data_IF_606969315977
#
_entry.id   IF_606969315977
#
_cell.length_a   1.000
_cell.length_b   1.000
_cell.length_c   1.000
_cell.angle_alpha   90.00
_cell.angle_beta   90.00
_cell.angle_gamma   90.00
#
_symmetry.space_group_name_H-M   'P 1'
#
loop_
_entity.id
_entity.type
_entity.pdbx_description
1 polymer ?
#
# COMPACT_ATOMS: atom_id res chain seq x y z
N UNK A 1 -7.47 2.41 -6.89
CA UNK A 1 -7.02 2.97 -5.86
C UNK A 1 -6.83 4.34 -6.18
N UNK A 2 -6.86 4.71 -7.05
CA UNK A 2 -6.31 6.61 -7.85
C UNK A 2 -7.62 7.06 -7.30
N UNK A 3 -8.59 6.80 -7.52
CA UNK A 3 -9.94 6.61 -7.21
C UNK A 3 -10.80 7.20 -6.03
N UNK A 4 -9.70 6.39 -4.68
CA UNK A 4 -10.51 7.11 -3.29
C UNK A 4 -9.53 7.80 -2.82
N UNK A 5 -8.03 8.34 -3.71
CA UNK A 5 -7.44 9.52 -2.65
C UNK A 5 -7.96 10.93 -3.27
N UNK A 6 -8.31 10.40 -4.54
CA UNK A 6 -8.98 12.01 -5.46
C UNK A 6 -10.46 12.14 -4.65
N UNK A 7 -11.21 11.13 -4.30
CA UNK A 7 -12.38 11.19 -4.09
C UNK A 7 -12.21 11.73 -2.17
N UNK A 8 -11.50 11.35 -2.06
CA UNK A 8 -10.60 12.13 -0.45
C UNK A 8 -10.65 13.42 -0.68
N UNK A 9 -10.24 14.18 -1.42
CA UNK A 9 -9.25 14.98 -1.62
C UNK A 9 -10.73 16.39 -2.43
N UNK A 10 -11.52 15.87 -2.94
CA UNK A 10 -12.72 16.62 -3.24
C UNK A 10 -13.86 16.05 -2.88
N UNK A 11 -13.70 15.63 -1.11
CA UNK A 11 -14.83 15.42 -0.38
C UNK A 11 -16.03 14.63 -0.84
N UNK A 12 -16.40 13.66 -1.62
CA UNK A 12 -16.96 12.52 -2.08
C UNK A 12 -17.16 11.07 -0.70
N UNK A 13 -18.57 10.76 -1.18
CA UNK A 13 -18.91 9.94 -0.69
C UNK A 13 -19.13 8.49 -1.15
N UNK A 14 -19.03 7.76 -1.00
CA UNK A 14 -19.19 5.97 -1.79
C UNK A 14 -20.86 6.09 -1.53
N UNK A 15 -21.60 5.39 -3.00
CA UNK A 15 -22.76 5.38 -2.99
C UNK A 15 -22.96 4.10 -3.22
N UNK A 16 -24.03 3.61 -3.11
CA UNK A 16 -24.60 2.25 -3.44
C UNK A 16 -25.66 2.51 -4.48
N UNK A 17 -25.08 2.29 -5.89
CA UNK A 17 -25.75 1.84 -6.85
C UNK A 17 -27.21 1.23 -7.24
N UNK A 18 -28.46 0.82 -6.12
CA UNK A 18 -29.13 -0.04 -6.50
C UNK A 18 -30.24 0.59 -7.53
N UNK A 19 -30.36 -0.35 -8.78
CA UNK A 19 -31.44 -0.05 -9.63
C UNK A 19 -32.05 1.21 -10.01
N UNK A 20 -31.04 1.94 -10.58
CA UNK A 20 -30.94 3.45 -11.03
C UNK A 20 -31.66 3.18 -12.38
N UNK A 21 -32.51 3.67 -13.03
CA UNK A 21 -33.14 3.66 -14.42
C UNK A 21 -31.90 4.25 -15.30
N UNK A 22 -32.16 3.81 -16.74
CA UNK A 22 -31.21 3.55 -17.61
C UNK A 22 -30.66 5.68 -18.23
N UNK A 23 -30.88 6.08 -17.62
CA UNK A 23 -30.68 7.81 -17.89
C UNK A 23 -29.87 8.69 -17.28
N UNK A 24 -28.74 7.77 -16.86
CA UNK A 24 -27.62 8.42 -16.32
C UNK A 24 -26.45 8.51 -16.43
N UNK A 25 -26.22 7.22 -16.91
CA UNK A 25 -24.90 6.98 -17.96
C UNK A 25 -24.42 7.57 -19.04
N UNK A 26 -25.52 8.94 -19.47
CA UNK A 26 -25.26 10.00 -20.39
C UNK A 26 -24.05 11.00 -20.36
N UNK A 27 -23.35 10.86 -19.00
CA UNK A 27 -22.56 12.34 -18.61
C UNK A 27 -21.54 12.10 -17.87
N UNK A 28 -20.88 10.73 -18.51
CA UNK A 28 -19.65 10.52 -17.35
C UNK A 28 -18.51 10.00 -18.79
N UNK A 29 -17.29 10.37 -18.95
CA UNK A 29 -16.20 9.77 -19.83
C UNK A 29 -15.78 8.75 -18.86
N UNK A 30 -16.34 7.38 -19.39
CA UNK A 30 -15.16 6.05 -18.77
C UNK A 30 -14.00 5.92 -19.47
N UNK A 31 -12.71 6.35 -18.52
CA UNK A 31 -11.39 6.37 -18.88
C UNK A 31 -11.58 4.49 -19.04
N UNK A 32 -11.13 4.18 -20.43
CA UNK A 32 -10.85 2.40 -20.21
C UNK A 32 -10.19 1.54 -18.82
N UNK A 33 -10.66 0.85 -17.98
CA UNK A 33 -10.20 0.19 -17.68
C UNK A 33 -11.26 -0.81 -17.10
N UNK A 34 -10.39 -2.00 -17.44
CA UNK A 34 -11.63 -3.41 -18.03
C UNK A 34 -12.12 -3.98 -16.30
N UNK A 35 -12.96 -2.81 -15.53
CA UNK A 35 -12.94 -3.23 -13.96
C UNK A 35 -14.34 -3.70 -14.17
N UNK A 36 -15.44 -5.07 -13.87
CA UNK A 36 -16.96 -5.15 -13.69
C UNK A 36 -17.26 -4.05 -13.02
N UNK A 37 -18.79 -3.61 -13.52
CA UNK A 37 -19.27 -2.55 -13.17
C UNK A 37 -19.63 -2.60 -11.73
N UNK A 38 -18.76 -2.05 -10.54
CA UNK A 38 -18.78 -1.91 -9.53
C UNK A 38 -20.58 -1.18 -9.22
N UNK A 39 -21.43 -1.85 -8.16
CA UNK A 39 -22.41 -1.29 -8.09
C UNK A 39 -22.19 -0.23 -6.45
N UNK A 40 -21.15 0.68 -6.90
CA UNK A 40 -20.61 0.99 -5.96
C UNK A 40 -19.97 2.61 -6.44
N UNK A 41 -20.25 4.27 -6.67
CA UNK A 41 -19.92 5.30 -7.32
C UNK A 41 -18.95 6.56 -6.37
N UNK A 42 -18.38 7.05 -6.49
CA UNK A 42 -18.25 8.08 -5.73
C UNK A 42 -18.86 9.73 -6.01
N UNK A 43 -19.87 10.28 -5.38
CA UNK A 43 -20.74 11.46 -5.89
C UNK A 43 -20.43 12.52 -4.66
N UNK A 44 -20.61 13.82 -5.45
CA UNK A 44 -20.81 14.75 -4.25
C UNK A 44 -22.06 14.63 -3.67
N UNK A 45 -21.73 14.90 -2.50
CA UNK A 45 -22.46 15.35 -1.34
C UNK A 45 -23.82 16.23 -1.60
N UNK A 46 -24.65 15.34 -1.72
CA UNK A 46 -25.71 16.74 -2.43
C UNK A 46 -26.62 15.86 -3.58
N UNK A 47 -26.12 15.30 -4.53
CA UNK A 47 -26.62 14.55 -5.48
C UNK A 47 -27.88 13.66 -4.79
N UNK A 48 -29.66 14.20 -5.03
CA UNK A 48 -30.76 14.05 -4.37
C UNK A 48 -30.98 12.17 -4.98
N UNK A 49 -30.78 11.63 -3.91
CA UNK A 49 -31.59 10.52 -3.35
C UNK A 49 -33.27 10.69 -3.64
N UNK A 50 -33.43 10.35 -5.15
CA UNK A 50 -35.10 10.43 -5.41
C UNK A 50 -35.68 9.54 -3.74
N UNK A 51 -36.64 10.23 -3.57
CA UNK A 51 -37.87 10.33 -2.71
C UNK A 51 -38.10 8.43 -2.61
N UNK A 52 -37.52 8.24 -1.22
CA UNK A 52 -38.14 7.06 -0.01
C UNK A 52 -37.25 5.74 0.21
N UNK A 53 -35.83 5.97 -0.05
CA UNK A 53 -35.14 4.82 0.42
C UNK A 53 -33.84 5.25 1.22
N UNK A 54 -33.16 5.31 2.14
CA UNK A 54 -31.99 5.09 3.11
C UNK A 54 -30.69 4.81 2.08
N UNK A 55 -30.24 5.56 1.20
CA UNK A 55 -29.28 5.37 0.60
C UNK A 55 -27.99 4.70 0.87
N UNK A 56 -27.21 3.73 1.78
CA UNK A 56 -26.40 3.61 2.02
C UNK A 56 -24.75 4.17 1.58
N UNK A 57 -24.55 5.57 2.50
CA UNK A 57 -23.56 6.13 2.16
C UNK A 57 -22.27 6.40 3.12
N UNK A 58 -21.22 6.16 2.71
CA UNK A 58 -19.79 5.66 3.40
C UNK A 58 -18.97 7.61 2.58
N UNK A 59 -18.50 8.04 3.28
CA UNK A 59 -17.58 9.10 2.91
C UNK A 59 -16.13 8.45 2.52
N UNK A 60 -15.59 9.10 1.53
CA UNK A 60 -14.34 8.76 1.06
C UNK A 60 -12.98 8.60 2.27
N UNK A 61 -13.11 9.68 3.08
CA UNK A 61 -12.17 9.89 3.84
C UNK A 61 -12.43 8.70 5.21
N UNK A 62 -13.51 8.43 5.49
CA UNK A 62 -14.03 7.21 6.29
C UNK A 62 -13.26 5.74 5.44
N UNK A 63 -13.45 5.44 4.50
CA UNK A 63 -12.84 4.44 3.57
C UNK A 63 -11.12 4.81 3.48
N UNK A 64 -10.81 5.67 3.28
CA UNK A 64 -9.29 5.78 3.01
C UNK A 64 -9.30 5.83 4.81
N UNK A 65 -9.67 6.17 6.20
CA UNK A 65 -9.50 5.62 7.28
C UNK A 65 -8.98 3.83 7.79
N UNK A 66 -10.26 3.30 6.67
CA UNK A 66 -10.08 1.93 6.99
C UNK A 66 -9.21 1.07 6.19
N UNK A 67 -8.10 1.64 5.07
CA UNK A 67 -7.12 1.24 4.18
C UNK A 67 -6.69 0.45 4.95
N UNK A 68 -5.47 -0.38 4.89
CA UNK A 68 -4.78 -0.92 5.57
C UNK A 68 -3.59 -1.57 4.56
N UNK A 69 -3.99 -2.53 3.61
CA UNK A 69 -3.14 -2.71 2.46
C UNK A 69 -3.86 -2.35 0.87
N UNK A 70 -2.68 -2.55 -0.19
CA UNK A 70 -3.05 -3.01 -1.31
C UNK A 70 -1.68 -3.22 -2.12
N UNK A 71 -2.05 -4.22 -3.15
CA UNK A 71 -1.30 -4.67 -4.04
C UNK A 71 -1.55 -3.97 -5.50
N UNK A 72 0.54 -4.12 -5.96
CA UNK A 72 0.64 -3.34 -7.39
C UNK A 72 1.12 -4.73 -7.65
N UNK A 73 1.22 -4.59 -9.53
CA UNK A 73 1.64 -5.95 -9.97
C UNK A 73 0.85 -7.43 -9.66
N UNK A 74 1.47 -8.36 -9.39
CA UNK A 74 0.90 -9.20 -9.13
C UNK A 74 0.27 -9.47 -7.69
N UNK A 75 -1.09 -10.19 -7.81
CA UNK A 75 -1.89 -10.36 -6.43
C UNK A 75 -1.74 -11.29 -5.49
N UNK A 76 -1.30 -10.97 -4.53
CA UNK A 76 -0.91 -11.61 -3.35
C UNK A 76 -2.36 -11.99 -2.34
N UNK A 77 -2.85 -13.64 -2.80
CA UNK A 77 -4.30 -13.89 -2.16
C UNK A 77 -3.73 -14.51 -0.92
N UNK A 78 -4.08 -13.23 0.17
CA UNK A 78 -3.88 -13.79 1.54
C UNK A 78 -4.44 -14.97 2.54
N UNK A 79 -5.81 -15.83 1.68
CA UNK A 79 -6.67 -17.00 2.15
C UNK A 79 -5.89 -18.45 1.65
N UNK A 80 -5.09 -18.19 0.52
CA UNK A 80 -3.88 -18.99 -0.13
C UNK A 80 -3.06 -19.08 0.11
N UNK A 81 -2.53 -17.74 0.88
CA UNK A 81 -0.78 -17.18 0.98
C UNK A 81 -0.21 -18.08 -0.22
N UNK A 82 -0.66 -17.40 -1.67
CA UNK A 82 0.10 -17.45 -2.93
C UNK A 82 -0.26 -15.91 -3.80
N UNK A 83 0.54 -16.06 -4.87
CA UNK A 83 0.75 -15.07 -5.90
C UNK A 83 -0.26 -15.52 -6.66
N UNK A 84 -1.61 -15.43 -7.21
CA UNK A 84 -2.04 -15.60 -8.02
C UNK A 84 -1.99 -14.78 -10.20
N UNK A 85 -1.34 -15.15 -10.49
CA UNK A 85 -0.84 -15.19 -11.69
C UNK A 85 -2.25 -14.86 -12.75
N UNK A 86 -3.17 -15.66 -12.44
CA UNK A 86 -4.64 -15.39 -13.20
C UNK A 86 -5.22 -14.27 -13.32
N UNK A 87 -5.20 -13.63 -11.54
CA UNK A 87 -5.95 -12.48 -11.60
C UNK A 87 -5.34 -11.06 -12.52
N UNK A 88 -6.24 -10.12 -12.76
CA UNK A 88 -5.90 -9.14 -13.53
C UNK A 88 -5.38 -8.34 -12.12
N UNK A 89 -4.48 -7.71 -12.79
CA UNK A 89 -3.81 -6.31 -12.18
C UNK A 89 -3.32 -5.04 -12.85
N UNK A 90 -2.69 -4.15 -12.08
CA UNK A 90 -2.42 -3.25 -12.63
C UNK A 90 -0.39 -3.04 -12.95
N UNK A 91 -0.01 -2.58 -13.08
CA UNK A 91 1.07 -2.90 -13.61
C UNK A 91 1.63 -2.15 -12.09
N UNK A 92 3.12 -2.01 -11.67
CA UNK A 92 4.13 -1.48 -10.96
C UNK A 92 4.34 -0.07 -11.47
N UNK A 93 4.08 0.91 -11.12
CA UNK A 93 4.14 2.22 -11.50
C UNK A 93 5.92 2.10 -11.80
N UNK A 94 6.29 2.57 -13.36
CA UNK A 94 7.39 3.06 -13.52
C UNK A 94 8.45 3.07 -12.89
N UNK A 95 8.39 4.94 -12.17
CA UNK A 95 9.14 5.07 -11.31
C UNK A 95 9.39 3.97 -10.04
N UNK A 96 8.53 3.43 -9.54
CA UNK A 96 8.56 2.77 -8.41
C UNK A 96 9.57 1.18 -8.62
N UNK A 97 9.04 1.15 -10.07
CA UNK A 97 9.99 -0.12 -10.52
C UNK A 97 11.76 0.39 -10.57
N UNK A 98 11.81 1.46 -11.46
CA UNK A 98 13.02 2.58 -11.42
C UNK A 98 13.64 2.47 -10.24
N UNK A 99 13.10 2.50 -9.46
CA UNK A 99 13.69 3.19 -8.05
C UNK A 99 13.75 1.61 -7.30
N UNK A 100 13.18 0.63 -7.22
CA UNK A 100 13.34 -0.62 -6.85
C UNK A 100 14.42 -1.74 -7.28
N UNK A 101 14.70 -1.63 -8.51
CA UNK A 101 15.62 -1.50 -9.51
C UNK A 101 17.29 -0.81 -8.85
N UNK A 102 17.37 0.20 -9.19
CA UNK A 102 18.36 0.89 -8.36
C UNK A 102 18.86 0.43 -7.01
N UNK A 103 17.80 0.29 -6.32
CA UNK A 103 18.14 -0.17 -4.45
C UNK A 103 18.29 -1.37 -4.25
N UNK A 104 17.91 -2.08 -5.41
CA UNK A 104 18.27 -3.98 -5.36
C UNK A 104 19.68 -3.93 -6.27
N UNK A 105 20.29 -3.12 -6.98
CA UNK A 105 21.64 -3.15 -7.74
C UNK A 105 22.96 -3.58 -6.87
N UNK A 106 22.20 -2.83 -5.75
CA UNK A 106 23.79 -3.78 -4.65
C UNK A 106 23.83 -4.92 -4.61
N UNK A 107 22.81 -5.93 -4.25
CA UNK A 107 22.25 -7.41 -3.71
C UNK A 107 22.13 -7.69 -5.30
N UNK A 108 22.15 -7.54 -6.38
CA UNK A 108 22.16 -8.54 -7.91
C UNK A 108 23.20 -9.40 -8.16
N UNK A 109 23.33 -9.98 -8.86
CA UNK A 109 24.64 -10.98 -9.45
C UNK A 109 25.28 -9.69 -10.60
N UNK A 110 26.64 -9.86 -10.61
CA UNK A 110 26.78 -8.96 -11.74
C UNK A 110 26.26 -9.68 -13.30
N UNK A 111 25.83 -8.63 -14.07
CA UNK A 111 24.89 -9.04 -15.08
C UNK A 111 23.43 -9.48 -15.23
N UNK A 112 23.07 -9.14 -13.94
CA UNK A 112 21.51 -9.43 -13.76
C UNK A 112 21.21 -8.52 -13.34
N UNK A 113 19.52 -8.05 -13.40
CA UNK A 113 18.50 -7.18 -13.17
C UNK A 113 17.40 -7.14 -11.90
N UNK A 114 17.57 -6.71 -11.28
CA UNK A 114 15.70 -7.20 -10.37
C UNK A 114 14.94 -6.77 -10.93
N UNK A 115 13.87 -7.64 -11.19
CA UNK A 115 12.64 -7.05 -12.18
C UNK A 115 11.31 -7.47 -10.66
N UNK A 116 11.02 -6.34 -10.46
CA UNK A 116 10.09 -6.00 -9.45
C UNK A 116 8.85 -6.88 -10.35
N UNK A 117 7.73 -7.96 -9.29
CA UNK A 117 6.93 -8.13 -10.55
C UNK A 117 5.26 -7.83 -9.58
N UNK A 118 5.44 -7.85 -7.87
CA UNK A 118 4.40 -7.81 -6.95
C UNK A 118 5.17 -6.46 -6.17
N UNK A 119 4.21 -6.23 -5.41
CA UNK A 119 4.45 -4.59 -3.92
C UNK A 119 3.02 -5.12 -3.72
N UNK A 120 3.07 -4.54 -2.12
CA UNK A 120 2.56 -4.49 -1.17
C UNK A 120 2.75 -3.24 -0.53
N UNK A 121 1.46 -2.26 -1.16
CA UNK A 121 1.44 -0.86 -0.04
C UNK A 121 0.81 -1.58 1.07
N UNK A 122 1.36 -1.26 2.75
CA UNK A 122 1.02 -1.05 3.79
C UNK A 122 0.41 0.29 4.28
N UNK A 123 -1.11 0.55 4.49
CA UNK A 123 -0.90 1.41 5.69
C UNK A 123 -1.14 1.81 7.06
N UNK A 124 -0.54 2.44 7.44
CA UNK A 124 -0.36 2.23 9.38
C UNK A 124 -0.91 3.61 9.96
N UNK A 125 -1.80 3.51 10.48
CA UNK A 125 -2.21 4.58 11.89
C UNK A 125 -1.21 4.02 12.92
N UNK A 126 -1.84 4.89 14.25
CA UNK A 126 -0.78 5.15 15.31
C UNK A 126 -0.54 3.92 16.02
N UNK A 127 -1.97 3.44 16.17
CA UNK A 127 -2.08 2.24 16.79
C UNK A 127 -1.82 1.00 15.96
N UNK A 128 -1.53 0.97 14.59
CA UNK A 128 -1.66 -0.25 14.05
C UNK A 128 -0.34 -1.03 14.11
N UNK A 129 0.21 -2.26 14.15
CA UNK A 129 1.48 -2.90 13.89
C UNK A 129 1.35 -3.96 12.84
N UNK A 130 2.80 -4.78 12.95
CA UNK A 130 3.01 -5.97 11.65
C UNK A 130 3.50 -6.27 12.48
N UNK A 131 3.19 -7.38 13.44
CA UNK A 131 4.01 -8.55 13.97
C UNK A 131 4.99 -9.36 13.07
N UNK A 132 5.78 -10.09 13.94
CA UNK A 132 7.00 -10.77 13.53
C UNK A 132 6.35 -11.77 12.17
N UNK A 133 7.12 -11.79 11.15
CA UNK A 133 6.70 -12.59 9.66
C UNK A 133 7.62 -12.45 9.18
N UNK A 134 7.53 -13.85 8.20
CA UNK A 134 8.54 -13.91 7.02
C UNK A 134 7.68 -13.91 5.77
N UNK A 135 8.80 -13.26 4.91
CA UNK A 135 8.29 -13.29 3.53
C UNK A 135 8.85 -14.17 2.80
N UNK A 136 8.30 -15.81 2.91
CA UNK A 136 8.28 -16.61 2.34
C UNK A 136 7.47 -17.27 1.10
N UNK A 137 7.02 -16.35 0.37
CA UNK A 137 5.62 -16.87 -0.66
C UNK A 137 6.43 -16.70 -2.14
N UNK A 138 7.53 -15.71 -2.57
CA UNK A 138 8.10 -16.03 -3.77
C UNK A 138 8.47 -17.02 -4.23
N UNK A 139 8.37 -17.17 -5.30
CA UNK A 139 9.44 -18.66 -5.68
C UNK A 139 11.08 -18.35 -5.45
N UNK A 140 11.37 -17.24 -5.69
CA UNK A 140 13.07 -17.32 -6.54
C UNK A 140 13.33 -16.09 -4.53
N UNK A 141 13.86 -17.10 -3.62
CA UNK A 141 14.72 -16.55 -2.21
C UNK A 141 15.94 -16.07 -3.02
N UNK A 142 16.66 -16.04 -4.08
CA UNK A 142 17.90 -15.35 -4.53
C UNK A 142 17.31 -13.61 -4.23
N UNK A 143 16.15 -13.28 -4.80
CA UNK A 143 15.69 -11.92 -5.05
C UNK A 143 15.43 -11.21 -4.00
N UNK A 144 16.17 -10.18 -3.68
CA UNK A 144 15.64 -9.24 -2.72
C UNK A 144 14.66 -8.43 -2.28
N UNK A 145 13.71 -8.11 -1.64
CA UNK A 145 13.30 -7.41 -0.85
C UNK A 145 13.44 -5.93 -0.54
N UNK A 146 13.14 -5.02 -1.68
CA UNK A 146 13.24 -3.30 -1.09
C UNK A 146 11.81 -2.72 -0.82
N UNK A 147 11.93 -2.49 0.88
CA UNK A 147 10.89 -1.87 1.76
C UNK A 147 11.20 -0.33 1.57
N UNK A 148 10.13 0.29 1.50
CA UNK A 148 10.17 1.80 1.24
C UNK A 148 9.26 2.38 2.12
N UNK A 149 10.09 3.06 3.25
CA UNK A 149 8.92 3.69 4.43
C UNK A 149 8.93 5.13 4.16
N UNK A 150 7.55 5.93 3.98
CA UNK A 150 7.22 7.10 3.92
C UNK A 150 6.12 7.71 4.70
N UNK A 151 6.17 8.67 5.17
CA UNK A 151 5.51 9.07 6.91
C UNK A 151 6.07 9.08 7.86
N UNK A 152 5.14 8.93 8.78
CA UNK A 152 5.72 8.65 10.09
C UNK A 152 6.84 7.76 10.93
N UNK A 153 8.03 8.28 11.81
CA UNK A 153 8.91 7.62 12.13
C UNK A 153 7.80 6.13 13.17
N UNK A 154 8.35 5.28 12.48
CA UNK A 154 8.65 3.73 13.24
C UNK A 154 9.90 2.90 13.54
N UNK A 155 9.70 1.97 14.83
CA UNK A 155 10.35 0.82 14.36
C UNK A 155 10.52 -0.31 13.66
N UNK A 156 11.52 -0.35 13.10
CA UNK A 156 11.35 -1.93 12.54
C UNK A 156 12.28 -2.96 13.24
N UNK A 157 11.68 -4.42 13.20
CA UNK A 157 12.84 -5.25 14.18
C UNK A 157 13.67 -6.21 13.31
N UNK A 158 14.49 -6.47 12.68
CA UNK A 158 14.95 -7.16 12.23
C UNK A 158 15.57 -8.63 12.67
N UNK A 159 15.13 -10.00 13.51
CA UNK A 159 14.72 -11.08 14.15
C UNK A 159 15.86 -11.97 13.19
N UNK A 160 15.87 -12.70 13.75
CA UNK A 160 16.70 -14.01 12.99
C UNK A 160 15.60 -15.56 12.08
N UNK A 161 16.59 -15.86 12.02
CA UNK A 161 15.67 -17.24 11.00
C UNK A 161 14.71 -18.12 11.91
N UNK A 162 14.82 -17.80 13.26
CA UNK A 162 12.80 -18.49 14.24
C UNK A 162 12.72 -16.94 14.84
N UNK A 163 11.49 -17.31 15.36
CA UNK A 163 11.35 -16.33 16.10
C UNK A 163 11.61 -15.65 17.86
N UNK A 164 12.46 -17.11 17.89
CA UNK A 164 12.77 -16.58 19.31
C UNK A 164 14.31 -15.94 19.25
N UNK A 165 14.89 -16.00 17.78
CA UNK A 165 16.02 -15.01 17.72
C UNK A 165 15.34 -13.67 18.21
N UNK A 166 16.66 -12.94 19.11
CA UNK A 166 16.66 -11.43 19.16
C UNK A 166 16.48 -10.54 18.43
N UNK A 167 15.13 -9.72 18.16
CA UNK A 167 15.54 -8.98 16.98
C UNK A 167 16.20 -7.67 17.13
N UNK A 168 17.08 -6.98 16.04
CA UNK A 168 17.39 -5.84 16.30
C UNK A 168 16.91 -4.79 15.76
N UNK A 169 16.37 -3.84 16.50
CA UNK A 169 15.72 -2.80 16.72
C UNK A 169 16.39 -1.38 15.64
N UNK A 170 15.83 -0.77 14.82
CA UNK A 170 16.00 0.26 14.07
C UNK A 170 14.86 1.35 13.87
N UNK A 171 14.93 2.95 13.73
CA UNK A 171 14.34 3.45 13.13
C UNK A 171 13.94 3.23 11.64
N UNK A 172 13.02 3.78 10.82
CA UNK A 172 12.26 4.04 9.82
C UNK A 172 11.87 5.23 10.07
N UNK A 173 12.17 6.50 9.20
CA UNK A 173 11.44 7.35 8.85
C UNK A 173 11.57 7.85 7.50
N UNK A 174 10.36 8.73 7.10
CA UNK A 174 10.45 8.98 5.60
C UNK A 174 11.56 8.85 4.86
N UNK A 175 11.53 8.74 3.32
CA UNK A 175 12.37 7.89 2.61
C UNK A 175 13.47 7.32 3.28
N UNK A 176 13.16 6.43 4.43
CA UNK A 176 13.89 5.58 4.21
C UNK A 176 13.77 3.79 4.06
N UNK A 177 14.87 3.35 3.16
CA UNK A 177 14.58 2.19 2.11
C UNK A 177 15.61 0.86 3.29
N UNK A 178 14.75 0.03 3.68
CA UNK A 178 15.29 -1.29 3.82
C UNK A 178 15.39 -2.26 2.54
N UNK A 179 16.83 -3.11 2.18
CA UNK A 179 16.66 -4.11 1.22
C UNK A 179 17.41 -5.25 2.04
N UNK A 180 16.47 -6.40 2.06
CA UNK A 180 16.24 -7.53 2.81
C UNK A 180 16.90 -8.45 1.45
N UNK A 181 18.26 -9.33 1.27
CA UNK A 181 18.82 -9.86 0.60
C UNK A 181 19.39 -10.75 1.04
N UNK A 182 19.97 -11.89 0.57
CA UNK A 182 20.76 -13.06 0.89
C UNK A 182 20.26 -13.33 2.42
N UNK A 183 20.99 -14.02 3.19
CA UNK A 183 20.58 -14.42 4.64
C UNK A 183 19.09 -13.77 5.25
N UNK A 184 19.31 -12.22 5.00
CA UNK A 184 18.68 -11.39 5.62
C UNK A 184 17.18 -11.90 4.89
N UNK A 185 16.85 -12.25 3.84
CA UNK A 185 15.76 -12.52 3.38
C UNK A 185 14.87 -13.68 4.48
N UNK A 186 15.48 -14.31 4.52
CA UNK A 186 15.39 -15.82 5.80
C UNK A 186 14.94 -14.96 6.87
N UNK A 187 15.44 -13.88 7.40
CA UNK A 187 14.73 -13.61 8.70
C UNK A 187 13.09 -12.79 8.95
N UNK A 188 12.95 -13.24 9.97
CA UNK A 188 11.64 -12.62 10.79
C UNK A 188 11.97 -11.35 10.72
N UNK A 189 10.63 -10.46 10.57
CA UNK A 189 10.87 -8.68 10.97
C UNK A 189 9.18 -8.82 10.99
N UNK A 190 9.41 -7.44 11.60
CA UNK A 190 8.23 -6.79 11.59
C UNK A 190 8.40 -5.11 12.21
N UNK A 191 6.69 -4.68 12.37
CA UNK A 191 7.05 -2.94 12.66
C UNK A 191 5.87 -3.08 14.33
N UNK A 192 6.73 -2.79 15.34
CA UNK A 192 5.96 -3.27 16.49
C UNK A 192 5.08 -1.21 16.74
N UNK A 193 6.01 -0.25 16.43
CA UNK A 193 5.46 0.98 16.76
C UNK A 193 5.82 1.56 15.23
N UNK A 194 4.74 2.60 15.44
CA UNK A 194 4.22 3.77 14.38
C UNK A 194 4.62 5.12 15.48
N UNK A 195 5.15 6.10 15.40
CA UNK A 195 5.24 7.10 16.04
C UNK A 195 4.17 8.28 15.46
N UNK A 196 3.63 8.96 16.40
CA UNK A 196 2.73 10.34 16.05
C UNK A 196 3.68 11.39 15.70
N UNK A 197 3.24 12.23 14.85
CA UNK A 197 3.94 13.48 14.15
C UNK A 197 4.42 14.02 15.21
N UNK A 198 3.65 14.47 16.30
CA UNK A 198 4.55 15.39 17.80
C UNK A 198 6.00 14.52 17.77
N UNK A 199 5.52 12.80 17.82
CA UNK A 199 6.95 12.45 18.51
C UNK A 199 8.24 12.10 16.99
N UNK A 200 7.25 12.23 16.13
CA UNK A 200 8.41 12.60 15.19
C UNK A 200 9.53 13.81 14.74
N UNK A 201 9.53 14.68 15.43
CA UNK A 201 10.41 15.67 15.54
C UNK A 201 11.80 15.33 15.87
N UNK A 202 12.76 15.06 15.36
CA UNK A 202 14.03 15.10 15.63
C UNK A 202 14.96 15.72 14.57
N UNK A 203 15.06 16.89 14.58
CA UNK A 203 16.12 17.30 13.90
C UNK A 203 16.38 17.83 12.50
N UNK A 204 16.27 18.73 12.02
CA UNK A 204 16.54 19.35 10.58
C UNK A 204 16.32 18.25 8.88
N UNK A 205 14.97 19.17 8.28
CA UNK A 205 15.04 19.29 7.17
C UNK A 205 15.70 18.72 5.76
N UNK A 206 15.13 18.43 4.56
CA UNK A 206 13.97 19.37 3.93
C UNK A 206 12.83 19.31 3.89
N UNK A 207 11.91 20.38 4.04
CA UNK A 207 10.28 20.16 3.96
C UNK A 207 9.93 19.82 2.13
N UNK A 208 10.22 18.22 1.61
CA UNK A 208 9.12 17.90 0.51
C UNK A 208 7.55 18.38 1.24
N UNK A 209 6.73 18.90 0.74
CA UNK A 209 5.03 18.90 1.20
C UNK A 209 4.71 17.72 0.37
N UNK A 210 5.16 16.30 0.84
CA UNK A 210 3.76 15.48 0.67
C UNK A 210 2.88 15.59 1.93
N UNK A 211 1.90 16.11 1.34
CA UNK A 211 0.60 16.14 2.12
C UNK A 211 0.27 15.57 3.21
N UNK A 212 0.33 16.33 4.19
CA UNK A 212 0.57 16.20 5.93
C UNK A 212 -0.68 14.98 6.25
N UNK A 213 0.28 13.60 6.00
CA UNK A 213 0.13 12.33 6.04
C UNK A 213 -0.05 11.79 7.35
N UNK A 214 -1.08 11.41 8.14
CA UNK A 214 -0.65 11.55 9.47
C UNK A 214 -0.60 9.70 9.43
N UNK A 215 0.19 8.86 8.58
CA UNK A 215 0.30 7.75 8.27
C UNK A 215 1.72 7.26 7.74
N UNK A 216 2.00 6.41 8.03
CA UNK A 216 3.22 5.63 7.66
C UNK A 216 2.98 4.69 6.57
N UNK A 217 3.50 4.70 5.52
CA UNK A 217 3.20 3.65 4.34
C UNK A 217 4.32 2.90 3.79
N UNK A 218 4.73 1.31 3.84
CA UNK A 218 5.63 0.55 3.88
C UNK A 218 5.10 0.18 2.75
N UNK A 219 6.19 0.22 1.79
CA UNK A 219 5.49 -0.60 0.22
C UNK A 219 7.25 -1.42 0.21
N UNK A 220 6.69 -2.95 0.54
CA UNK A 220 7.78 -4.01 0.13
C UNK A 220 7.65 -4.23 -1.53
N UNK A 221 8.58 -4.33 -2.23
CA UNK A 221 8.62 -4.63 -3.22
C UNK A 221 9.15 -5.73 -3.96
N UNK A 222 9.01 -6.88 -4.10
CA UNK A 222 9.05 -8.41 -4.96
C UNK A 222 9.57 -8.52 -5.90
#
# INVERSE_FOLDING_TARGET
MYDLFNAVQNQKILIEVEGLSTNVTAGLSLSESNIQPSNYLFSDAGMNAHKGEPCKSIAASVLLRKLRWSTLGLQFDWSKRNYDTSLPHNKIPDLLCQLAKKMAGPAMPVGDEFQPEAAIVNYFGPSDMLGGHLDDMEADWSKPIVSISLGCKAIFLLGGKSREDLPIAMFLRSGDIVLMSGQARECFHGIPRIFTDEESADVSSPTFTILKCRRSTYLGVH
#
